data_IF_745906639558
#
_entry.id   IF_745906639558
#
_cell.length_a   1.000
_cell.length_b   1.000
_cell.length_c   1.000
_cell.angle_alpha   90.00
_cell.angle_beta   90.00
_cell.angle_gamma   90.00
#
_symmetry.space_group_name_H-M   'P 1'
#
loop_
_entity.id
_entity.type
_entity.pdbx_description
1 polymer ?
#
# COMPACT_ATOMS: atom_id res chain seq x y z
N UNK A 1 15.43 11.73 8.12
CA UNK A 1 13.79 11.25 7.65
C UNK A 1 14.07 10.05 7.32
N UNK A 2 13.37 8.79 7.92
CA UNK A 2 13.70 8.08 7.69
C UNK A 2 12.33 7.56 6.41
N UNK A 3 12.51 7.28 4.91
CA UNK A 3 10.92 7.05 4.69
C UNK A 3 11.22 5.16 4.80
N UNK A 4 10.64 4.88 5.16
CA UNK A 4 10.44 3.62 4.89
C UNK A 4 9.28 3.22 3.59
N UNK A 5 10.15 2.50 2.63
CA UNK A 5 9.53 2.04 1.73
C UNK A 5 8.18 1.37 1.56
N UNK A 6 6.92 1.62 1.36
CA UNK A 6 5.96 0.68 1.40
C UNK A 6 5.74 -0.14 0.18
N UNK A 7 5.88 -1.41 0.68
CA UNK A 7 5.80 -2.38 -0.28
C UNK A 7 4.37 -3.12 -0.57
N UNK A 8 3.95 -3.71 -1.28
CA UNK A 8 2.70 -4.45 -1.63
C UNK A 8 3.36 -5.45 -1.01
N UNK A 9 2.15 -6.13 0.09
CA UNK A 9 2.50 -7.53 0.78
C UNK A 9 1.86 -8.60 -0.43
N UNK A 10 1.04 -7.68 -1.37
CA UNK A 10 1.01 -9.36 -2.19
C UNK A 10 1.88 -9.17 -3.49
N UNK A 11 2.59 -8.65 -3.95
CA UNK A 11 3.76 -9.07 -4.84
C UNK A 11 4.98 -8.55 -4.54
N UNK A 12 5.35 -7.71 -3.39
CA UNK A 12 6.59 -7.06 -2.78
C UNK A 12 7.26 -5.98 -3.85
N UNK A 13 5.96 -5.41 -4.52
CA UNK A 13 6.59 -3.69 -5.35
C UNK A 13 6.57 -2.87 -4.25
N UNK A 14 7.49 -1.98 -4.60
CA UNK A 14 7.57 -0.66 -3.96
C UNK A 14 7.06 0.30 -4.43
N UNK A 15 6.63 0.21 -6.19
CA UNK A 15 5.56 1.24 -6.86
C UNK A 15 4.10 1.30 -6.06
N UNK A 16 3.77 1.81 -4.82
CA UNK A 16 2.62 1.84 -4.57
C UNK A 16 2.22 3.55 -3.99
N UNK A 17 0.83 3.40 -4.33
CA UNK A 17 0.41 5.54 -3.88
C UNK A 17 -0.73 5.17 -3.45
N UNK A 18 -0.59 6.50 -2.15
CA UNK A 18 -1.44 6.48 -1.05
C UNK A 18 -3.54 6.77 -1.79
N UNK A 19 -4.02 6.01 -1.59
CA UNK A 19 -5.55 5.93 -1.93
C UNK A 19 -6.34 6.22 -1.00
N UNK A 20 -6.28 7.47 -0.24
CA UNK A 20 -7.04 7.87 0.74
C UNK A 20 -7.14 7.11 1.86
N UNK A 21 -7.49 7.36 3.11
CA UNK A 21 -7.99 7.54 4.53
C UNK A 21 -8.98 6.31 4.61
N UNK A 22 -9.31 4.95 5.58
CA UNK A 22 -10.47 4.23 5.85
C UNK A 22 -11.02 5.14 6.72
N UNK A 23 -11.95 5.03 7.06
CA UNK A 23 -12.82 5.65 8.54
C UNK A 23 -12.36 5.48 9.59
N UNK A 24 -11.22 4.01 9.53
CA UNK A 24 -10.33 3.86 10.91
C UNK A 24 -9.02 5.01 10.84
N UNK A 25 -9.04 5.37 10.09
CA UNK A 25 -7.87 6.51 10.28
C UNK A 25 -6.40 5.85 9.35
N UNK A 26 -6.93 4.12 9.35
CA UNK A 26 -5.49 3.72 8.00
C UNK A 26 -5.50 3.94 6.80
N UNK A 27 -4.15 4.22 6.47
CA UNK A 27 -3.84 4.96 4.88
C UNK A 27 -3.98 3.36 4.21
N UNK A 28 -4.86 3.91 3.33
CA UNK A 28 -5.13 2.56 2.30
C UNK A 28 -3.99 2.99 1.20
N UNK A 29 -3.04 1.87 0.56
CA UNK A 29 -2.28 2.28 -0.59
C UNK A 29 -3.09 1.31 -1.82
N UNK A 30 -2.21 1.98 -3.54
CA UNK A 30 -2.73 1.33 -4.40
C UNK A 30 -1.70 0.59 -5.16
N UNK A 31 -1.25 -0.63 -5.63
CA UNK A 31 -0.51 -1.27 -5.81
C UNK A 31 -0.45 -0.56 -7.39
N UNK A 32 0.73 -0.38 -8.17
CA UNK A 32 0.68 0.00 -9.49
C UNK A 32 0.48 -0.96 -10.55
N UNK A 33 1.51 -2.16 -9.53
CA UNK A 33 1.88 -3.50 -10.25
C UNK A 33 0.27 -3.88 -11.04
N UNK A 34 -0.06 -3.91 -12.53
CA UNK A 34 -1.15 -3.87 -13.13
C UNK A 34 -1.20 -5.77 -13.09
N UNK A 35 -0.09 -6.70 -13.02
CA UNK A 35 -0.15 -8.09 -12.79
C UNK A 35 -0.17 -8.68 -11.16
N UNK A 36 -0.17 -7.70 -10.43
CA UNK A 36 -0.58 -7.46 -9.21
C UNK A 36 -2.10 -7.80 -9.06
N UNK A 37 -2.35 -9.25 -8.08
CA UNK A 37 -3.79 -9.86 -7.64
C UNK A 37 -4.47 -8.79 -7.16
N UNK A 38 -3.51 -7.92 -6.29
CA UNK A 38 -3.89 -7.23 -5.19
C UNK A 38 -3.83 -5.71 -5.41
N UNK A 39 -4.52 -5.07 -6.16
CA UNK A 39 -4.64 -3.47 -6.93
C UNK A 39 -4.45 -2.70 -5.21
N UNK A 40 -4.78 -2.68 -4.39
CA UNK A 40 -5.15 -2.15 -3.18
C UNK A 40 -5.24 -2.70 -1.83
N UNK A 41 -4.53 -2.49 -1.09
CA UNK A 41 -4.05 -3.09 0.40
C UNK A 41 -4.16 -2.17 1.31
N UNK A 42 -4.36 -2.17 2.33
CA UNK A 42 -4.31 -1.28 3.53
C UNK A 42 -3.02 -1.75 4.42
N UNK A 43 -2.23 -0.62 4.99
CA UNK A 43 -1.28 -0.98 5.55
C UNK A 43 -1.12 -0.65 7.29
N UNK A 44 -1.60 -1.71 7.95
CA UNK A 44 -1.32 -1.62 9.71
C UNK A 44 -0.70 -1.96 9.93
N UNK A 45 0.47 -1.12 10.60
CA UNK A 45 1.61 -1.50 11.30
C UNK A 45 0.59 -1.66 12.81
N UNK A 46 0.93 -2.88 13.42
CA UNK A 46 0.55 -3.17 14.80
C UNK A 46 1.86 -2.81 15.84
#
# INVERSE_FOLDING_TARGET
>A
MVLIPVLCPACGHDQVSKRGKTANDKQRYLCQNTECSVSSFILDYD
#
